data_IF_636142883192
#
_entry.id   IF_636142883192
#
_cell.length_a   1.000
_cell.length_b   1.000
_cell.length_c   1.000
_cell.angle_alpha   90.00
_cell.angle_beta   90.00
_cell.angle_gamma   90.00
#
_symmetry.space_group_name_H-M   'P 1'
#
loop_
_entity.id
_entity.type
_entity.pdbx_description
1 polymer ?
#
# COMPACT_ATOMS: atom_id res chain seq x y z
N UNK A 1 1.02 -4.10 1.14
CA UNK A 1 2.68 -5.14 1.67
C UNK A 1 3.71 -3.93 1.41
N UNK A 2 3.94 -3.07 0.52
CA UNK A 2 4.89 -2.26 0.59
C UNK A 2 5.08 -1.04 1.64
N UNK A 3 3.89 -0.85 2.58
CA UNK A 3 3.43 -0.12 3.45
C UNK A 3 3.62 -0.93 4.45
N UNK A 4 4.56 -1.79 5.02
CA UNK A 4 4.29 -2.83 5.78
C UNK A 4 5.79 -3.18 6.30
N UNK A 5 6.96 -3.56 5.21
CA UNK A 5 8.42 -3.94 5.53
C UNK A 5 8.80 -4.10 4.20
N UNK A 6 10.56 -4.21 4.37
CA UNK A 6 10.59 -4.46 2.73
C UNK A 6 10.60 -5.49 2.49
N UNK A 7 10.48 -6.82 3.31
CA UNK A 7 10.27 -8.41 2.68
C UNK A 7 9.04 -8.34 2.45
N UNK A 8 8.08 -7.96 3.10
CA UNK A 8 6.51 -8.55 2.75
C UNK A 8 6.55 -9.08 1.71
N UNK A 9 7.00 -7.71 0.39
CA UNK A 9 6.18 -8.33 -1.10
C UNK A 9 7.15 -9.33 -1.42
N UNK A 10 8.06 -9.83 -1.27
CA UNK A 10 8.96 -10.91 -1.62
C UNK A 10 8.44 -12.31 -0.99
N UNK A 11 7.85 -12.26 0.05
CA UNK A 11 7.66 -12.91 1.06
C UNK A 11 5.86 -13.26 0.66
N UNK A 12 4.74 -12.60 0.06
CA UNK A 12 3.94 -12.67 -0.60
C UNK A 12 3.62 -13.00 -2.12
N UNK A 13 4.68 -12.97 -2.51
CA UNK A 13 5.32 -13.38 -3.60
C UNK A 13 5.71 -14.82 -3.54
N UNK A 14 6.12 -15.33 -2.56
CA UNK A 14 6.88 -16.67 -2.72
C UNK A 14 5.95 -17.80 -2.68
N UNK A 15 4.89 -17.71 -1.80
CA UNK A 15 3.83 -18.36 -1.37
C UNK A 15 2.71 -18.47 -2.69
N UNK A 16 2.26 -17.70 -3.72
CA UNK A 16 1.51 -18.43 -4.98
C UNK A 16 2.67 -19.34 -6.04
N UNK A 17 3.57 -18.25 -5.69
CA UNK A 17 5.17 -19.02 -7.12
C UNK A 17 4.87 -20.69 -6.44
N UNK A 18 5.00 -20.87 -5.23
CA UNK A 18 5.44 -22.73 -4.46
C UNK A 18 3.96 -23.10 -4.96
N UNK A 19 3.31 -22.80 -4.60
CA UNK A 19 1.58 -23.02 -4.96
C UNK A 19 1.73 -23.47 -6.10
N UNK A 20 1.90 -22.38 -7.16
CA UNK A 20 1.79 -22.60 -9.18
C UNK A 20 3.06 -24.11 -9.06
N UNK A 21 4.28 -23.74 -8.89
CA UNK A 21 5.18 -24.90 -9.04
C UNK A 21 4.72 -26.01 -8.07
N UNK A 22 3.97 -26.40 -7.30
CA UNK A 22 3.26 -27.61 -6.52
C UNK A 22 2.02 -28.00 -7.57
N UNK A 23 1.76 -27.64 -8.78
CA UNK A 23 0.93 -27.88 -9.66
C UNK A 23 -0.41 -27.45 -9.04
N UNK A 24 -0.78 -26.00 -8.54
CA UNK A 24 -1.98 -25.54 -7.46
C UNK A 24 -2.80 -26.80 -6.58
N UNK A 25 -1.61 -27.60 -5.85
CA UNK A 25 -2.19 -28.46 -4.88
C UNK A 25 -0.86 -28.30 -3.42
N UNK A 26 -1.30 -27.57 -2.62
CA UNK A 26 -0.60 -28.09 -1.45
C UNK A 26 0.28 -29.17 -0.65
N UNK A 27 -0.85 -30.61 -1.39
CA UNK A 27 -0.69 -31.57 -0.69
C UNK A 27 0.36 -32.63 -1.07
N UNK A 28 0.80 -31.83 -2.52
CA UNK A 28 1.64 -32.54 -3.50
C UNK A 28 3.28 -31.89 -2.92
N UNK A 29 3.22 -30.42 -1.73
CA UNK A 29 4.65 -29.63 -1.29
C UNK A 29 5.90 -30.75 -0.98
N UNK A 30 5.00 -31.61 -0.42
CA UNK A 30 5.97 -32.37 0.41
C UNK A 30 7.07 -33.18 -0.23
N UNK A 31 6.45 -33.67 -1.66
CA UNK A 31 6.42 -34.95 -2.58
C UNK A 31 7.80 -34.41 -3.47
N UNK A 32 7.42 -32.92 -3.81
CA UNK A 32 8.00 -31.81 -4.67
C UNK A 32 9.67 -31.74 -4.45
N UNK A 33 9.27 -30.74 -3.17
CA UNK A 33 10.26 -30.78 -2.45
C UNK A 33 11.26 -31.51 -1.44
N UNK A 34 10.63 -33.06 -1.48
CA UNK A 34 11.32 -33.78 -1.30
C UNK A 34 11.05 -33.66 0.99
N UNK A 35 10.12 -33.14 1.30
CA UNK A 35 10.11 -32.89 2.58
C UNK A 35 10.25 -34.20 3.52
N UNK A 36 10.93 -34.28 4.71
CA UNK A 36 10.75 -35.65 5.83
C UNK A 36 10.80 -34.84 6.97
N UNK A 37 10.59 -35.38 8.19
CA UNK A 37 10.78 -35.32 9.52
C UNK A 37 12.10 -34.25 9.41
N UNK A 38 11.83 -33.12 10.10
CA UNK A 38 13.13 -32.02 10.49
C UNK A 38 13.49 -31.62 9.25
N UNK A 39 13.30 -31.45 8.26
CA UNK A 39 13.09 -30.41 7.02
C UNK A 39 13.40 -29.24 7.51
N UNK A 40 14.27 -28.32 7.14
CA UNK A 40 14.29 -27.18 7.29
C UNK A 40 13.30 -26.27 6.06
N UNK A 41 13.02 -25.50 6.14
CA UNK A 41 11.92 -24.65 4.90
C UNK A 41 13.03 -24.03 3.93
N UNK A 42 14.32 -24.30 3.97
CA UNK A 42 15.72 -24.09 2.56
C UNK A 42 14.97 -25.24 1.54
N UNK A 43 14.32 -26.43 1.63
CA UNK A 43 13.50 -27.64 0.84
C UNK A 43 12.30 -27.22 0.30
N UNK A 44 11.82 -26.02 0.97
CA UNK A 44 10.76 -25.83 0.10
C UNK A 44 10.95 -25.01 -1.42
N UNK A 45 12.13 -23.87 -1.34
CA UNK A 45 12.58 -23.23 -2.61
C UNK A 45 13.37 -24.32 -3.46
N UNK A 46 12.70 -25.81 -3.40
CA UNK A 46 13.41 -26.71 -4.24
C UNK A 46 12.51 -27.04 -5.35
N UNK A 47 11.33 -26.40 -5.53
CA UNK A 47 9.87 -26.44 -6.43
C UNK A 47 10.16 -25.57 -7.31
N UNK A 48 11.17 -24.36 -7.18
CA UNK A 48 10.92 -23.78 -8.61
C UNK A 48 12.19 -22.95 -8.51
N UNK A 49 13.50 -22.47 -9.25
CA UNK A 49 14.39 -21.69 -9.50
C UNK A 49 13.78 -20.10 -8.75
N UNK A 50 11.90 -19.40 -8.98
CA UNK A 50 11.65 -18.73 -8.84
C UNK A 50 11.35 -18.54 -7.29
N UNK A 51 10.56 -19.77 -6.76
CA UNK A 51 10.63 -19.40 -5.27
C UNK A 51 12.24 -19.56 -4.52
N UNK A 52 13.33 -19.89 -5.04
CA UNK A 52 14.51 -20.12 -4.92
C UNK A 52 14.62 -18.81 -4.73
N UNK A 53 14.88 -17.86 -5.65
CA UNK A 53 15.26 -16.49 -5.58
C UNK A 53 14.38 -15.47 -4.99
N UNK A 54 13.01 -15.85 -5.05
CA UNK A 54 12.33 -15.41 -4.19
C UNK A 54 12.73 -15.52 -2.34
N UNK A 55 13.25 -16.71 -2.12
CA UNK A 55 13.02 -16.97 -0.86
C UNK A 55 14.58 -15.98 -0.67
N UNK A 56 15.64 -16.40 -1.30
CA UNK A 56 16.98 -15.20 -1.22
C UNK A 56 16.46 -13.79 -0.73
N UNK A 57 15.31 -12.98 -1.13
CA UNK A 57 15.18 -12.21 -0.78
C UNK A 57 14.41 -11.59 0.38
N UNK A 58 13.91 -12.36 0.89
CA UNK A 58 13.22 -12.22 2.77
C UNK A 58 13.61 -13.60 3.89
N UNK A 59 14.73 -14.52 2.98
CA UNK A 59 15.10 -15.18 4.07
C UNK A 59 16.08 -14.51 5.05
N UNK A 60 16.86 -13.69 4.79
CA UNK A 60 17.59 -13.15 5.98
C UNK A 60 16.50 -12.56 7.48
N UNK A 61 15.54 -11.88 7.20
CA UNK A 61 14.71 -11.59 7.36
C UNK A 61 13.84 -11.88 8.52
N UNK A 62 13.36 -13.34 7.86
CA UNK A 62 12.40 -14.20 9.08
C UNK A 62 13.44 -14.66 9.62
N UNK A 63 14.70 -14.59 9.97
CA UNK A 63 15.29 -15.50 11.38
C UNK A 63 15.61 -14.53 12.26
N UNK A 64 15.86 -12.95 11.41
CA UNK A 64 16.06 -12.43 12.28
C UNK A 64 15.35 -12.04 13.63
N UNK A 65 16.15 -11.46 14.66
CA UNK A 65 15.50 -11.51 16.48
C UNK A 65 15.22 -9.76 16.60
N UNK A 66 15.25 -9.21 16.07
CA UNK A 66 14.85 -7.48 16.09
C UNK A 66 14.50 -6.91 14.27
N UNK A 67 13.47 -6.40 14.11
CA UNK A 67 12.72 -5.71 15.18
C UNK A 67 11.91 -6.98 15.80
N UNK A 68 11.21 -5.65 17.02
CA UNK A 68 10.14 -6.44 17.29
C UNK A 68 8.78 -5.93 16.53
N UNK A 69 8.60 -4.37 16.93
CA UNK A 69 7.69 -3.53 16.14
C UNK A 69 7.62 -2.91 15.09
N UNK A 70 6.18 -2.36 14.64
CA UNK A 70 6.25 -1.19 13.56
C UNK A 70 6.65 -0.07 14.36
N UNK A 71 6.94 0.76 13.41
CA UNK A 71 7.34 2.32 14.28
C UNK A 71 8.32 3.30 13.17
N UNK A 72 8.83 3.90 13.93
CA UNK A 72 10.23 4.81 13.22
C UNK A 72 10.94 3.68 12.85
N UNK A 73 12.45 3.99 11.94
CA UNK A 73 13.04 2.95 11.65
C UNK A 73 14.12 3.54 12.96
N UNK A 74 14.54 2.06 14.03
CA UNK A 74 15.53 1.52 15.10
C UNK A 74 15.90 0.23 15.20
N UNK A 75 17.27 -0.11 16.09
CA UNK A 75 17.99 -1.45 16.63
C UNK A 75 16.41 -2.25 16.69
N UNK A 76 15.45 -1.81 17.00
CA UNK A 76 14.00 -2.54 17.83
C UNK A 76 13.02 -2.78 16.57
N UNK A 77 12.69 -1.86 15.80
CA UNK A 77 11.53 -1.53 15.02
C UNK A 77 11.53 -1.18 13.68
N UNK A 78 10.38 -1.44 13.00
CA UNK A 78 11.13 -1.40 11.43
C UNK A 78 9.45 -0.24 11.25
N UNK A 79 9.69 0.17 9.97
CA UNK A 79 8.70 0.67 9.00
C UNK A 79 8.67 0.81 7.73
N UNK A 80 7.55 1.05 6.77
CA UNK A 80 8.12 1.20 5.59
C UNK A 80 6.99 2.62 4.53
N UNK A 81 6.51 3.10 5.96
CA UNK A 81 6.36 4.99 5.64
C UNK A 81 7.55 5.55 5.70
N UNK A 82 8.72 5.73 6.65
CA UNK A 82 9.88 6.01 6.46
C UNK A 82 11.26 5.68 5.62
N UNK A 83 11.49 5.76 4.37
CA UNK A 83 11.96 5.19 3.93
C UNK A 83 13.62 5.47 4.04
N UNK A 84 13.90 6.56 4.80
CA UNK A 84 15.30 7.04 4.96
C UNK A 84 16.13 6.16 6.28
N UNK A 85 17.45 5.57 5.55
CA UNK A 85 18.18 5.10 6.83
C UNK A 85 18.62 6.20 8.22
N UNK A 86 18.05 7.51 8.02
CA UNK A 86 18.27 8.96 8.55
C UNK A 86 16.94 8.36 9.55
N UNK A 87 17.19 9.05 10.85
CA UNK A 87 16.47 9.06 11.86
C UNK A 87 15.87 11.22 11.33
N UNK A 88 14.45 11.02 11.56
CA UNK A 88 14.25 12.25 10.77
C UNK A 88 13.69 12.43 12.02
N UNK A 89 13.44 14.53 12.07
CA UNK A 89 13.52 14.78 13.28
C UNK A 89 11.52 14.89 13.48
N UNK A 90 10.75 14.68 14.39
CA UNK A 90 9.27 15.58 14.51
C UNK A 90 9.49 16.10 13.82
N UNK A 91 9.91 17.64 14.09
CA UNK A 91 9.78 18.65 13.93
C UNK A 91 9.98 18.84 12.45
N UNK A 92 11.13 18.56 11.33
CA UNK A 92 11.01 18.24 10.47
C UNK A 92 9.37 17.07 9.49
N UNK A 93 9.32 16.41 10.10
CA UNK A 93 7.94 15.98 9.49
C UNK A 93 6.76 17.15 9.82
N UNK A 94 6.49 17.42 10.86
CA UNK A 94 5.66 18.59 11.34
C UNK A 94 5.60 19.91 10.21
N UNK A 95 7.09 20.31 10.03
CA UNK A 95 7.01 20.99 9.16
C UNK A 95 6.57 20.88 7.94
N UNK A 96 6.92 19.70 7.33
CA UNK A 96 6.47 19.22 5.82
C UNK A 96 5.34 18.74 5.77
N UNK A 97 4.64 18.31 6.86
CA UNK A 97 3.02 17.91 7.39
C UNK A 97 2.18 19.13 6.57
N UNK A 98 2.65 20.01 7.39
CA UNK A 98 2.34 21.64 7.14
C UNK A 98 1.78 22.40 6.03
N UNK A 99 3.39 21.85 5.55
CA UNK A 99 3.48 22.71 3.59
C UNK A 99 2.52 21.58 2.88
N UNK A 100 2.22 20.46 3.01
CA UNK A 100 1.59 20.00 2.52
C UNK A 100 0.07 19.83 2.75
N UNK A 101 -0.30 20.49 4.06
CA UNK A 101 -1.04 20.98 3.86
C UNK A 101 -1.96 22.18 3.23
N UNK A 102 -1.17 23.06 3.37
CA UNK A 102 -1.04 24.26 2.95
C UNK A 102 -1.28 24.76 1.34
N UNK A 103 -0.73 23.11 1.23
CA UNK A 103 -0.67 23.22 -0.94
C UNK A 103 -1.91 22.16 -1.35
N UNK A 104 -2.59 21.61 -0.10
CA UNK A 104 -3.94 21.09 -0.39
C UNK A 104 -3.47 19.91 -0.98
N UNK A 105 -2.46 18.73 -0.58
CA UNK A 105 -1.67 17.15 -0.88
C UNK A 105 -2.42 16.71 -0.15
N UNK A 106 -3.16 15.80 -0.45
CA UNK A 106 -3.70 14.61 0.32
C UNK A 106 -2.44 14.10 0.76
N UNK A 107 -2.10 14.03 2.44
CA UNK A 107 -1.09 13.47 3.17
C UNK A 107 -1.07 11.49 3.59
N UNK A 108 -2.48 11.20 3.89
CA UNK A 108 -2.97 10.26 3.76
C UNK A 108 -2.20 9.29 2.75
N UNK A 109 -1.80 9.39 1.71
CA UNK A 109 -1.47 8.36 0.28
C UNK A 109 0.01 8.83 0.48
N UNK A 110 0.96 9.27 1.18
CA UNK A 110 2.19 9.66 1.16
C UNK A 110 3.22 8.84 1.94
N UNK A 111 4.82 8.64 1.35
CA UNK A 111 5.50 8.02 2.41
C UNK A 111 6.84 9.15 2.31
N UNK A 112 7.28 9.11 3.58
CA UNK A 112 9.06 9.51 3.50
C UNK A 112 9.75 9.26 2.73
N UNK A 113 10.80 9.77 1.81
CA UNK A 113 12.03 9.03 1.27
C UNK A 113 13.22 10.43 1.86
N UNK A 114 14.11 9.68 1.52
CA UNK A 114 15.75 10.35 1.73
C UNK A 114 15.73 11.86 1.14
N UNK A 115 14.98 11.91 0.19
CA UNK A 115 15.22 12.53 -0.95
C UNK A 115 14.13 13.74 -1.03
N UNK A 116 13.28 13.35 -0.33
CA UNK A 116 11.85 14.36 -0.20
C UNK A 116 10.49 13.20 0.25
N UNK A 117 9.27 13.30 -0.26
CA UNK A 117 8.20 12.93 -0.08
C UNK A 117 7.64 11.88 -1.10
N UNK A 118 7.32 10.78 -0.88
CA UNK A 118 6.85 10.25 -2.37
C UNK A 118 5.22 9.84 -2.44
N UNK A 119 4.03 10.04 -3.35
CA UNK A 119 3.10 9.85 -2.96
C UNK A 119 2.67 8.56 -4.06
N UNK A 120 1.32 7.71 -3.52
CA UNK A 120 0.98 6.84 -4.45
C UNK A 120 -0.21 7.46 -5.35
N UNK A 121 0.66 7.92 -6.61
CA UNK A 121 0.07 8.46 -7.65
C UNK A 121 0.58 8.60 -8.49
N UNK A 122 -0.50 8.22 -9.77
CA UNK A 122 -0.09 7.97 -11.52
C UNK A 122 0.51 9.23 -12.34
N UNK A 123 0.83 10.30 -11.41
CA UNK A 123 1.62 11.49 -12.49
C UNK A 123 2.41 12.17 -11.53
N UNK A 124 3.11 12.86 -12.49
CA UNK A 124 4.93 13.22 -11.99
C UNK A 124 4.99 14.70 -10.75
N UNK A 125 6.42 14.24 -10.28
CA UNK A 125 7.09 15.43 -9.88
C UNK A 125 6.42 16.77 -9.56
N UNK A 126 6.67 17.91 -8.55
CA UNK A 126 6.72 18.95 -8.18
C UNK A 126 7.54 19.00 -7.23
N UNK A 127 8.40 20.05 -7.42
CA UNK A 127 9.24 20.58 -6.06
C UNK A 127 8.20 21.63 -5.59
N UNK A 128 8.12 21.58 -4.27
CA UNK A 128 8.48 22.87 -3.44
C UNK A 128 9.32 23.02 -2.61
N UNK A 129 9.36 24.46 -2.42
CA UNK A 129 10.75 25.06 -1.99
C UNK A 129 10.10 25.66 -0.60
N UNK A 130 11.08 25.12 0.40
CA UNK A 130 10.78 25.70 1.85
C UNK A 130 12.10 26.28 2.34
N UNK A 131 12.02 27.67 3.08
CA UNK A 131 13.07 28.07 3.66
C UNK A 131 14.09 27.63 4.41
N UNK A 132 13.92 26.57 4.89
CA UNK A 132 15.05 25.75 5.93
C UNK A 132 15.54 24.46 5.19
N UNK A 133 14.69 23.72 4.21
CA UNK A 133 14.55 22.61 3.88
C UNK A 133 14.05 22.29 2.26
N UNK A 134 14.91 22.30 1.23
CA UNK A 134 13.59 21.93 0.01
C UNK A 134 13.75 20.75 0.14
N UNK A 135 12.23 20.52 0.23
CA UNK A 135 11.23 19.10 0.19
C UNK A 135 11.00 18.72 -1.44
N UNK A 136 11.88 17.78 -2.27
CA UNK A 136 11.29 17.25 -3.27
C UNK A 136 10.01 16.46 -3.69
N UNK A 137 9.30 16.58 -4.20
CA UNK A 137 8.00 15.52 -4.32
C UNK A 137 8.23 14.73 -5.43
N UNK A 138 8.10 13.30 -5.20
CA UNK A 138 8.52 12.43 -5.90
C UNK A 138 7.45 11.34 -6.55
N UNK A 139 6.68 11.74 -7.81
CA UNK A 139 5.66 10.67 -8.04
C UNK A 139 5.81 9.52 -8.03
N UNK A 140 5.21 8.57 -8.29
CA UNK A 140 5.49 7.01 -8.72
C UNK A 140 5.67 6.16 -7.82
N UNK A 141 5.12 6.23 -6.42
CA UNK A 141 5.57 5.36 -5.70
C UNK A 141 4.01 4.22 -6.10
N UNK A 142 4.30 2.89 -5.93
CA UNK A 142 3.23 2.12 -6.60
C UNK A 142 2.13 2.49 -7.89
N UNK A 143 2.41 3.19 -9.04
CA UNK A 143 2.01 3.66 -10.00
C UNK A 143 1.90 2.87 -10.99
N UNK A 144 2.36 1.84 -11.17
CA UNK A 144 1.71 0.82 -12.19
C UNK A 144 0.67 0.27 -11.41
N UNK A 145 0.50 0.17 -9.73
CA UNK A 145 -0.34 -0.54 -9.56
C UNK A 145 -1.94 -0.03 -8.99
N UNK A 146 -1.36 1.24 -9.38
CA UNK A 146 -2.85 2.72 -8.69
C UNK A 146 -3.12 2.93 -10.34
N UNK A 147 -2.81 2.40 -11.55
CA UNK A 147 -2.98 2.93 -12.95
C UNK A 147 -4.21 1.42 -13.34
N UNK A 148 -3.28 0.33 -12.80
CA UNK A 148 -4.21 -0.33 -13.25
C UNK A 148 -5.31 -0.54 -11.98
N UNK A 149 -5.18 -0.17 -11.18
CA UNK A 149 -6.68 -0.06 -10.27
C UNK A 149 -7.93 1.15 -10.35
N UNK A 150 -7.12 1.96 -11.14
CA UNK A 150 -7.78 3.20 -11.76
C UNK A 150 -8.43 2.53 -12.86
N UNK A 151 -7.89 1.55 -13.54
CA UNK A 151 -8.39 0.78 -14.67
C UNK A 151 -9.68 0.56 -14.38
N UNK A 152 -9.54 -0.67 -13.41
CA UNK A 152 -10.46 -0.76 -12.81
C UNK A 152 -11.90 -0.09 -12.52
N UNK A 153 -11.40 0.57 -11.76
CA UNK A 153 -13.11 1.73 -11.11
C UNK A 153 -13.30 2.82 -12.33
N UNK A 154 -12.17 2.74 -13.47
CA UNK A 154 -12.91 2.95 -14.38
C UNK A 154 -14.54 2.19 -15.34
N UNK A 155 -13.61 0.73 -15.42
CA UNK A 155 -14.70 -0.22 -15.79
C UNK A 155 -16.04 -0.33 -15.09
N UNK A 156 -15.54 -0.48 -13.40
CA UNK A 156 -16.50 -0.54 -12.55
C UNK A 156 -17.61 0.94 -12.56
N UNK A 157 -17.31 1.68 -12.81
CA UNK A 157 -17.95 3.25 -13.10
C UNK A 157 -19.51 2.87 -13.57
N UNK A 158 -19.14 2.07 -15.14
CA UNK A 158 -20.35 1.70 -16.06
C UNK A 158 -21.41 0.51 -15.44
N UNK A 159 -21.28 -0.04 -13.85
CA UNK A 159 -22.21 -0.75 -13.20
C UNK A 159 -22.78 0.33 -11.77
N UNK A 160 -22.41 1.41 -11.77
CA UNK A 160 -22.84 2.25 -10.70
C UNK A 160 -24.16 2.01 -10.74
N UNK A 161 -25.16 1.82 -9.18
CA UNK A 161 -26.12 1.85 -9.21
C UNK A 161 -27.09 3.15 -9.20
N UNK A 162 -25.94 5.16 -9.53
CA UNK A 162 -26.91 5.57 -9.86
C UNK A 162 -25.67 6.82 -9.86
N UNK A 163 -26.52 8.19 -10.72
CA UNK A 163 -24.91 9.10 -11.11
C UNK A 163 -23.97 9.55 -10.23
N UNK A 164 -24.90 9.50 -8.74
CA UNK A 164 -24.06 10.41 -7.59
C UNK A 164 -23.00 8.96 -7.61
N UNK A 165 -23.20 8.14 -6.70
CA UNK A 165 -22.00 6.51 -6.74
C UNK A 165 -21.48 6.62 -8.34
N UNK A 166 -21.58 6.95 -9.55
CA UNK A 166 -20.33 6.86 -10.63
C UNK A 166 -19.64 8.04 -10.19
N UNK A 167 -20.11 9.15 -10.09
CA UNK A 167 -19.44 10.46 -9.71
C UNK A 167 -18.22 10.23 -8.48
N UNK A 168 -18.70 9.23 -7.67
CA UNK A 168 -17.39 9.52 -6.17
C UNK A 168 -16.68 8.57 -6.73
N UNK A 169 -16.99 7.13 -7.41
CA UNK A 169 -15.68 6.34 -8.74
C UNK A 169 -14.92 7.59 -9.12
N UNK A 170 -15.44 8.66 -10.15
CA UNK A 170 -14.60 9.33 -10.89
C UNK A 170 -13.61 10.36 -9.81
N UNK A 171 -14.19 10.75 -8.70
CA UNK A 171 -13.07 11.40 -7.73
C UNK A 171 -12.55 10.68 -7.10
N UNK A 172 -12.57 9.48 -6.89
CA UNK A 172 -11.50 8.75 -6.49
C UNK A 172 -10.28 8.26 -7.20
N UNK A 173 -10.39 8.05 -8.73
CA UNK A 173 -10.28 8.38 -9.65
C UNK A 173 -9.34 9.24 -9.99
N UNK A 174 -9.82 10.45 -9.88
CA UNK A 174 -8.73 11.80 -9.51
C UNK A 174 -7.87 12.08 -8.45
N UNK A 175 -8.55 11.62 -7.38
CA UNK A 175 -7.64 11.30 -5.96
C UNK A 175 -6.56 10.54 -6.22
N UNK A 176 -6.37 9.15 -6.74
CA UNK A 176 -5.30 8.94 -7.14
C UNK A 176 -4.32 9.17 -8.28
N UNK A 177 -4.94 9.76 -8.99
CA UNK A 177 -4.37 10.20 -10.01
C UNK A 177 -3.65 11.79 -9.52
N UNK A 178 -4.42 12.51 -8.80
CA UNK A 178 -3.59 13.78 -8.95
C UNK A 178 -3.22 13.53 -7.39
N UNK A 179 -3.11 12.62 -6.21
CA UNK A 179 -3.05 12.97 -5.10
C UNK A 179 -3.74 14.44 -4.35
N UNK A 180 -4.65 15.18 -4.46
CA UNK A 180 -5.25 16.16 -4.30
C UNK A 180 -6.17 15.79 -3.07
N UNK A 181 -6.28 16.70 -1.92
CA UNK A 181 -7.13 16.62 -1.03
C UNK A 181 -8.46 16.91 -1.55
N UNK A 182 -8.81 17.88 -2.20
CA UNK A 182 -9.73 18.04 -2.90
C UNK A 182 -11.08 16.56 -3.01
N UNK A 183 -10.04 16.14 -4.50
CA UNK A 183 -10.93 14.87 -5.17
C UNK A 183 -10.91 13.89 -4.28
N UNK A 184 -10.53 13.92 -3.00
CA UNK A 184 -10.74 12.62 -2.21
C UNK A 184 -11.66 12.99 -0.92
N UNK A 185 -11.99 14.52 -0.66
CA UNK A 185 -12.90 15.58 -0.18
C UNK A 185 -13.98 15.29 -0.86
N UNK A 186 -14.35 15.17 -2.10
CA UNK A 186 -15.38 15.18 -2.69
C UNK A 186 -15.79 14.24 -3.28
N UNK A 187 -15.27 12.68 -2.94
CA UNK A 187 -15.58 11.32 -2.97
C UNK A 187 -16.49 11.18 -1.89
N UNK A 188 -15.68 11.15 -0.99
CA UNK A 188 -16.65 11.24 0.34
C UNK A 188 -17.82 11.83 0.78
N UNK A 189 -18.13 12.67 0.30
CA UNK A 189 -19.24 13.68 0.16
C UNK A 189 -20.74 13.09 -0.64
N UNK A 190 -20.10 12.08 -1.43
CA UNK A 190 -20.40 11.83 -2.06
C UNK A 190 -21.30 10.26 -1.65
N UNK A 191 -20.33 9.72 -1.63
CA UNK A 191 -20.72 8.65 -1.09
C UNK A 191 -21.34 8.68 0.43
N UNK A 192 -20.97 9.19 1.21
CA UNK A 192 -22.29 9.55 2.51
C UNK A 192 -23.44 9.90 1.91
N UNK A 193 -23.99 10.69 1.20
CA UNK A 193 -24.77 11.09 0.55
C UNK A 193 -25.86 9.73 -0.26
N UNK A 194 -24.89 8.45 -0.67
CA UNK A 194 -25.59 7.18 -0.91
C UNK A 194 -26.11 6.60 0.19
N UNK A 195 -27.50 6.69 0.54
CA UNK A 195 -27.83 6.58 1.87
C UNK A 195 -28.64 4.45 1.22
N UNK A 196 -27.92 3.66 1.84
CA UNK A 196 -28.17 1.86 1.79
C UNK A 196 -28.25 1.52 0.43
N UNK A 197 -26.87 1.76 -0.33
CA UNK A 197 -26.45 1.08 -1.23
C UNK A 197 -26.07 -0.28 -1.23
N UNK A 198 -27.32 -1.41 -2.05
CA UNK A 198 -26.90 -2.69 -2.43
C UNK A 198 -25.49 -2.64 -2.42
N UNK A 199 -24.90 -2.02 -2.94
CA UNK A 199 -22.97 -2.28 -2.99
C UNK A 199 -22.35 -1.04 -2.23
N UNK A 200 -21.98 -1.22 -1.11
CA UNK A 200 -20.69 -0.28 -0.17
C UNK A 200 -19.68 -0.84 -0.72
N UNK A 201 -18.65 0.11 -0.68
CA UNK A 201 -16.83 0.02 -1.48
C UNK A 201 -16.55 1.13 0.01
N UNK A 202 -15.01 0.83 0.01
CA UNK A 202 -14.13 1.10 0.65
C UNK A 202 -13.23 0.97 0.09
N UNK A 203 -12.56 2.02 -1.08
CA UNK A 203 -11.36 1.41 -1.66
C UNK A 203 -10.30 2.79 -1.63
N UNK A 204 -9.49 3.48 -0.62
CA UNK A 204 -8.73 3.89 -0.38
C UNK A 204 -7.69 4.29 0.67
N UNK A 205 -6.97 4.92 0.60
CA UNK A 205 -5.65 5.28 2.23
C UNK A 205 -7.21 5.52 3.46
N UNK A 206 -7.48 5.02 4.12
CA UNK A 206 -8.11 4.78 5.28
C UNK A 206 -7.87 5.51 6.89
N UNK A 207 -7.15 4.00 7.25
CA UNK A 207 -6.45 4.70 8.64
C UNK A 207 -4.85 4.66 8.52
N UNK A 208 -5.03 5.81 9.79
CA UNK A 208 -3.28 6.29 9.97
C UNK A 208 -2.61 5.41 11.26
N UNK A 209 -3.08 4.07 11.99
CA UNK A 209 -2.63 3.39 12.59
C UNK A 209 -1.22 3.07 12.63
N UNK A 210 -0.83 2.67 11.56
CA UNK A 210 0.63 1.97 11.40
C UNK A 210 1.65 3.28 11.22
N UNK A 211 0.76 4.72 11.00
CA UNK A 211 2.23 5.05 10.89
C UNK A 211 2.46 5.70 12.40
N UNK A 212 3.92 5.73 12.84
CA UNK A 212 4.25 6.35 13.68
C UNK A 212 3.99 7.80 14.18
N UNK A 213 3.60 8.28 13.30
CA UNK A 213 3.82 9.85 12.93
C UNK A 213 2.43 10.02 13.05
N UNK A 214 1.42 9.41 12.26
CA UNK A 214 -0.25 9.78 12.48
C UNK A 214 -0.80 10.42 11.33
N UNK A 215 -0.02 10.38 10.46
CA UNK A 215 -1.04 11.24 9.34
C UNK A 215 -0.74 10.66 8.06
N UNK A 216 -0.18 9.55 7.91
CA UNK A 216 -0.18 8.40 6.28
C UNK A 216 -1.14 7.10 6.91
N UNK A 217 -1.72 7.19 5.88
CA UNK A 217 -2.87 5.70 5.65
C UNK A 217 -2.31 4.58 5.65
N UNK A 218 -2.99 3.17 5.55
CA UNK A 218 -2.70 2.02 4.90
C UNK A 218 -3.56 2.23 3.65
N UNK A 219 -3.48 1.28 2.97
CA UNK A 219 -4.25 1.14 1.74
C UNK A 219 -5.32 0.15 1.85
N UNK A 220 -6.22 0.06 1.61
CA UNK A 220 -7.46 -0.83 2.08
C UNK A 220 -8.54 -0.74 0.91
N UNK A 221 -9.12 -1.95 0.96
CA UNK A 221 -10.55 -2.26 0.15
C UNK A 221 -11.50 -3.22 0.29
N UNK A 222 -12.53 -3.07 0.56
CA UNK A 222 -13.39 -3.36 0.97
C UNK A 222 -14.82 -3.33 -0.20
N UNK A 223 -15.28 -4.34 -0.56
CA UNK A 223 -17.08 -4.67 -1.06
C UNK A 223 -17.83 -4.69 0.16
N UNK A 224 -19.00 -4.72 0.24
CA UNK A 224 -19.97 -4.82 0.97
C UNK A 224 -21.79 -5.64 0.23
N UNK A 225 -21.86 -6.20 0.58
CA UNK A 225 -23.24 -6.40 -0.27
C UNK A 225 -24.38 -6.45 0.82
N UNK A 226 -25.41 -5.69 0.79
CA UNK A 226 -26.54 -5.42 1.44
C UNK A 226 -27.84 -6.71 1.45
N UNK A 227 -27.71 -7.70 1.68
CA UNK A 227 -28.40 -8.79 1.88
C UNK A 227 -30.08 -8.31 1.84
N UNK A 228 -30.35 -8.70 0.60
CA UNK A 228 -32.53 -8.07 0.99
C UNK A 228 -32.70 -9.26 0.52
N UNK A 229 -33.24 -9.52 1.68
CA UNK A 229 -34.31 -10.72 2.01
C UNK A 229 -35.17 -10.22 1.67
N UNK A 230 -36.10 -10.48 0.74
CA UNK A 230 -37.21 -10.42 -0.77
C UNK A 230 -38.20 -11.53 -0.11
#
# INVERSE_FOLDING_TARGET
MRQVSTEALHTFDFIPETYRACGDDWRLLADRAGLADGSGPEKITTVSERSKKLHRMFSPDIYRKLPHNLNFLSDITQGAYFLSNQQVAREEIGGVSKLLGENEIYQENTRWLQAGISYSSSFSRRKLEYSTTSASQLGGDNAAKVEEMCACLEEAKSYAANPPYEQAIERDIQSFATGRTEAYRDSQELCVKDMKPAVETILRFVEPYRDPYGVRAEFEGLVGGLLIQT
#
